data_IF_827517642710
#
_entry.id   IF_827517642710
#
_cell.length_a   1.000
_cell.length_b   1.000
_cell.length_c   1.000
_cell.angle_alpha   90.00
_cell.angle_beta   90.00
_cell.angle_gamma   90.00
#
_symmetry.space_group_name_H-M   'P 1'
#
loop_
_entity.id
_entity.type
_entity.pdbx_description
1 polymer ?
#
# COMPACT_ATOMS: atom_id res chain seq x y z
N UNK A 1 9.83 25.91 -7.84
CA UNK A 1 9.58 24.95 -9.60
C UNK A 1 8.53 25.62 -10.04
N UNK A 2 8.94 25.58 -11.79
CA UNK A 2 7.90 26.71 -12.82
C UNK A 2 6.44 25.76 -12.63
N UNK A 3 5.63 26.63 -12.89
CA UNK A 3 3.84 26.59 -13.16
C UNK A 3 3.88 25.32 -13.86
N UNK A 4 4.87 25.51 -15.12
CA UNK A 4 4.42 24.44 -15.96
C UNK A 4 5.12 22.82 -15.42
N UNK A 5 6.03 22.84 -15.31
CA UNK A 5 6.76 21.51 -14.61
C UNK A 5 5.40 21.35 -13.83
N UNK A 6 5.19 21.67 -12.84
CA UNK A 6 4.18 21.21 -11.21
C UNK A 6 2.91 20.28 -12.05
N UNK A 7 2.65 20.98 -13.14
CA UNK A 7 1.27 20.25 -13.57
C UNK A 7 2.08 18.80 -14.39
N UNK A 8 2.83 18.49 -15.33
CA UNK A 8 2.91 17.80 -16.42
C UNK A 8 3.74 17.00 -14.90
N UNK A 9 4.31 16.89 -13.69
CA UNK A 9 4.45 15.98 -12.56
C UNK A 9 2.98 15.46 -12.03
N UNK A 10 2.38 16.59 -11.62
CA UNK A 10 1.19 16.02 -11.34
C UNK A 10 0.54 15.34 -12.03
N UNK A 11 0.49 15.61 -13.51
CA UNK A 11 0.16 14.44 -14.64
C UNK A 11 0.74 12.87 -14.50
N UNK A 12 1.90 13.01 -14.32
CA UNK A 12 2.43 11.62 -14.39
C UNK A 12 2.83 11.15 -12.83
N UNK A 13 2.08 11.81 -11.59
CA UNK A 13 1.81 11.05 -10.84
C UNK A 13 0.19 10.52 -10.73
N UNK A 14 -1.22 11.26 -11.53
CA UNK A 14 -2.01 10.77 -11.92
C UNK A 14 -1.44 9.51 -12.67
N UNK A 15 -1.26 9.37 -13.81
CA UNK A 15 -0.80 8.43 -14.56
C UNK A 15 -0.26 7.44 -14.14
N UNK A 16 0.83 7.37 -12.73
CA UNK A 16 1.17 6.13 -12.03
C UNK A 16 0.14 5.37 -11.27
N UNK A 17 -0.87 6.16 -10.53
CA UNK A 17 -2.09 5.24 -10.09
C UNK A 17 -2.83 4.81 -10.96
N UNK A 18 -2.82 5.52 -11.69
CA UNK A 18 -4.01 4.56 -12.92
C UNK A 18 -3.46 2.93 -13.32
N UNK A 19 -1.79 3.51 -13.67
CA UNK A 19 -1.17 2.30 -14.16
C UNK A 19 -1.05 1.14 -13.39
N UNK A 20 -0.84 1.55 -11.70
CA UNK A 20 -1.18 0.66 -10.56
C UNK A 20 -2.28 -0.29 -10.68
N UNK A 21 -3.49 0.76 -11.03
CA UNK A 21 -4.66 0.01 -11.00
C UNK A 21 -4.91 -0.60 -11.89
N UNK A 22 -4.28 -0.28 -13.03
CA UNK A 22 -4.86 -1.31 -14.60
C UNK A 22 -3.99 -2.73 -14.48
N UNK A 23 -2.93 -2.00 -13.73
CA UNK A 23 -1.58 -3.61 -14.13
C UNK A 23 -1.97 -4.62 -12.75
N UNK A 24 -2.18 -4.18 -11.72
CA UNK A 24 -3.06 -4.97 -10.52
C UNK A 24 -4.26 -5.56 -10.72
N UNK A 25 -5.22 -4.94 -11.53
CA UNK A 25 -6.70 -5.49 -12.11
C UNK A 25 -6.33 -6.63 -12.76
N UNK A 26 -5.52 -6.23 -14.02
CA UNK A 26 -5.72 -7.13 -14.84
C UNK A 26 -4.80 -8.02 -14.28
N UNK A 27 -3.98 -8.38 -13.45
CA UNK A 27 -2.99 -9.59 -12.78
C UNK A 27 -4.45 -10.37 -12.04
N UNK A 28 -5.08 -9.60 -11.37
CA UNK A 28 -6.05 -10.10 -10.31
C UNK A 28 -7.01 -10.57 -11.07
N UNK A 29 -8.24 -10.24 -12.09
CA UNK A 29 -8.74 -10.78 -13.32
C UNK A 29 -8.05 -12.15 -13.63
N UNK A 30 -7.10 -11.93 -14.43
CA UNK A 30 -6.09 -12.84 -14.99
C UNK A 30 -6.23 -14.52 -14.13
N UNK A 31 -5.53 -14.33 -12.61
CA UNK A 31 -5.29 -15.10 -12.13
C UNK A 31 -6.89 -15.84 -11.48
N UNK A 32 -7.71 -15.20 -11.36
CA UNK A 32 -9.25 -15.96 -11.53
C UNK A 32 -9.94 -16.90 -12.43
N UNK A 33 -9.56 -16.08 -13.72
CA UNK A 33 -9.93 -16.83 -15.42
C UNK A 33 -8.98 -17.92 -15.29
N UNK A 34 -8.02 -17.95 -14.95
CA UNK A 34 -6.63 -18.96 -14.20
C UNK A 34 -7.30 -20.28 -13.63
N UNK A 35 -7.83 -20.07 -12.43
CA UNK A 35 -8.47 -20.40 -11.40
C UNK A 35 -9.55 -20.85 -12.20
N UNK A 36 -10.43 -20.90 -12.93
CA UNK A 36 -11.52 -21.04 -13.20
C UNK A 36 -11.31 -22.43 -14.09
N UNK A 37 -10.33 -21.68 -15.21
CA UNK A 37 -10.31 -22.72 -16.23
C UNK A 37 -8.66 -23.75 -15.79
N UNK A 38 -8.57 -24.17 -14.60
CA UNK A 38 -8.07 -24.73 -14.37
C UNK A 38 -8.40 -25.66 -13.83
N UNK A 39 -9.85 -25.62 -13.05
CA UNK A 39 -10.81 -26.20 -11.41
C UNK A 39 -10.60 -25.97 -10.60
N UNK A 40 -10.30 -24.69 -10.09
CA UNK A 40 -9.91 -24.91 -8.49
C UNK A 40 -11.20 -24.18 -8.25
N UNK A 41 -11.63 -25.40 -7.00
CA UNK A 41 -12.88 -24.84 -6.50
C UNK A 41 -12.51 -23.94 -5.81
N UNK A 42 -12.95 -22.76 -6.01
CA UNK A 42 -12.87 -21.30 -5.30
C UNK A 42 -13.31 -21.34 -3.90
N UNK A 43 -14.04 -21.99 -3.17
CA UNK A 43 -14.76 -22.25 -1.83
C UNK A 43 -14.62 -23.60 -1.86
N UNK A 44 -13.52 -24.07 -1.87
CA UNK A 44 -13.41 -25.53 -1.38
C UNK A 44 -12.80 -25.81 -0.12
N UNK A 45 -12.59 -24.93 0.48
CA UNK A 45 -11.73 -24.79 1.71
C UNK A 45 -11.88 -23.45 2.43
N UNK A 46 -11.52 -23.31 3.57
CA UNK A 46 -11.85 -21.52 4.38
C UNK A 46 -11.47 -20.82 3.63
N UNK A 47 -9.54 -21.48 3.33
CA UNK A 47 -8.83 -20.45 2.80
C UNK A 47 -8.99 -19.98 1.74
N UNK A 48 -9.48 -20.51 1.01
CA UNK A 48 -10.02 -20.16 -0.61
C UNK A 48 -11.39 -18.98 -0.97
N UNK A 49 -11.85 -20.00 0.21
CA UNK A 49 -13.54 -19.01 0.25
C UNK A 49 -13.42 -17.59 0.62
N UNK A 50 -12.08 -17.22 1.58
CA UNK A 50 -12.07 -16.10 2.32
C UNK A 50 -10.99 -15.42 0.94
N UNK A 51 -9.67 -16.09 0.53
CA UNK A 51 -9.32 -15.22 -0.42
C UNK A 51 -9.77 -14.46 -1.85
N UNK A 52 -10.65 -15.08 -2.24
CA UNK A 52 -11.92 -15.13 -3.20
C UNK A 52 -12.66 -14.43 -2.97
N UNK A 53 -13.18 -14.25 -2.04
CA UNK A 53 -13.85 -13.20 -1.11
C UNK A 53 -13.74 -11.95 -1.22
N UNK A 54 -12.44 -11.94 -0.83
CA UNK A 54 -11.43 -11.07 0.14
C UNK A 54 -11.47 -10.00 -1.70
N UNK A 55 -10.89 -10.69 -2.53
CA UNK A 55 -10.54 -10.21 -3.78
C UNK A 55 -11.57 -9.73 -4.81
N UNK A 56 -13.10 -10.56 -4.53
CA UNK A 56 -14.02 -10.15 -5.25
C UNK A 56 -14.72 -8.81 -4.69
N UNK A 57 -14.78 -8.92 -3.35
CA UNK A 57 -15.18 -7.46 -2.26
C UNK A 57 -14.25 -5.96 -2.78
N UNK A 58 -12.90 -6.55 -2.73
CA UNK A 58 -12.19 -5.34 -3.26
C UNK A 58 -12.21 -4.81 -4.48
N UNK A 59 -12.03 -5.38 -5.60
CA UNK A 59 -12.58 -5.43 -7.07
C UNK A 59 -13.48 -4.34 -7.06
N UNK A 60 -14.63 -5.24 -6.58
CA UNK A 60 -16.30 -4.71 -6.98
C UNK A 60 -16.26 -3.23 -6.35
N UNK A 61 -15.40 -2.93 -4.87
CA UNK A 61 -15.65 -1.72 -4.02
C UNK A 61 -14.77 -0.73 -4.68
N UNK A 62 -13.59 -1.19 -4.94
CA UNK A 62 -12.62 -0.48 -6.00
C UNK A 62 -13.22 -0.04 -7.21
N UNK A 63 -14.28 -0.54 -8.04
CA UNK A 63 -14.91 -0.28 -9.09
C UNK A 63 -15.80 0.73 -9.22
N UNK A 64 -16.84 0.51 -7.91
CA UNK A 64 -18.00 1.50 -7.58
C UNK A 64 -16.98 3.00 -7.12
N UNK A 65 -15.70 2.88 -5.76
CA UNK A 65 -15.11 3.95 -6.19
C UNK A 65 -14.86 4.85 -7.14
N UNK A 66 -13.85 4.27 -7.46
CA UNK A 66 -13.23 4.75 -8.79
C UNK A 66 -14.36 5.76 -9.68
N UNK A 67 -15.20 4.65 -10.30
CA UNK A 67 -16.40 5.47 -10.80
C UNK A 67 -17.18 6.51 -10.11
N UNK A 68 -17.35 6.64 -8.68
CA UNK A 68 -18.32 7.57 -8.29
C UNK A 68 -17.18 8.49 -7.98
N UNK A 69 -15.94 8.49 -7.61
CA UNK A 69 -14.74 9.50 -6.56
C UNK A 69 -13.73 10.36 -7.30
N UNK A 70 -13.57 8.98 -8.42
CA UNK A 70 -12.45 9.12 -9.04
C UNK A 70 -12.63 9.71 -10.35
N UNK A 71 -13.80 10.26 -10.70
CA UNK A 71 -14.33 10.52 -12.31
C UNK A 71 -13.62 11.46 -12.91
N UNK A 72 -13.29 12.70 -12.25
CA UNK A 72 -12.52 13.80 -12.81
C UNK A 72 -11.00 13.20 -12.89
N UNK A 73 -10.15 12.44 -12.06
CA UNK A 73 -9.22 11.85 -11.86
C UNK A 73 -9.13 10.90 -13.07
N UNK A 74 -9.68 10.49 -13.79
CA UNK A 74 -9.95 9.66 -14.85
C UNK A 74 -9.88 10.61 -16.43
N UNK A 75 -10.66 11.64 -16.29
CA UNK A 75 -11.11 12.72 -17.09
C UNK A 75 -9.51 13.43 -17.39
N UNK A 76 -8.65 13.72 -16.20
CA UNK A 76 -7.54 14.55 -16.06
C UNK A 76 -6.78 13.84 -16.89
N UNK A 77 -6.51 12.40 -17.30
CA UNK A 77 -5.87 11.19 -18.06
C UNK A 77 -5.78 11.84 -19.45
N UNK A 78 -6.86 12.25 -19.94
CA UNK A 78 -7.58 12.46 -21.37
C UNK A 78 -7.04 14.06 -21.59
N UNK A 79 -7.95 15.13 -20.33
CA UNK A 79 -7.73 16.92 -20.34
C UNK A 79 -6.69 16.96 -19.79
N UNK A 80 -5.29 17.88 -19.97
CA UNK A 80 -4.67 18.07 -19.05
C UNK A 80 -4.54 19.35 -18.16
N UNK A 81 -6.43 19.70 -18.17
CA UNK A 81 -6.40 21.06 -17.23
C UNK A 81 -7.69 20.75 -15.97
N UNK A 82 -8.15 19.12 -15.55
CA UNK A 82 -8.77 19.12 -14.48
C UNK A 82 -7.47 19.17 -13.66
N UNK A 83 -8.38 19.46 -12.07
CA UNK A 83 -7.88 19.71 -11.13
C UNK A 83 -7.41 17.89 -10.88
N UNK A 84 -6.35 17.32 -9.95
CA UNK A 84 -6.69 15.93 -9.72
C UNK A 84 -6.43 16.06 -8.39
N UNK A 85 -7.60 14.92 -7.70
CA UNK A 85 -7.96 14.71 -6.38
C UNK A 85 -6.98 13.71 -6.00
N UNK A 86 -6.24 13.98 -5.10
CA UNK A 86 -5.24 13.07 -4.68
C UNK A 86 -5.50 11.67 -3.84
N UNK A 87 -6.26 12.30 -2.51
CA UNK A 87 -6.78 11.85 -1.68
C UNK A 87 -7.82 11.00 -2.07
N UNK A 88 -8.39 10.80 -3.07
CA UNK A 88 -9.52 9.39 -3.92
C UNK A 88 -8.59 8.79 -4.41
N UNK A 89 -7.64 8.94 -4.86
CA UNK A 89 -6.79 8.30 -5.41
C UNK A 89 -6.23 7.10 -4.67
N UNK A 90 -5.64 8.21 -3.52
CA UNK A 90 -4.95 7.06 -2.15
C UNK A 90 -5.67 5.75 -1.48
N UNK A 91 -7.06 6.45 -1.56
CA UNK A 91 -8.03 5.95 -1.21
C UNK A 91 -8.49 4.91 -1.85
N UNK A 92 -8.66 4.86 -3.10
CA UNK A 92 -9.10 4.03 -4.25
C UNK A 92 -7.86 2.80 -4.29
N UNK A 93 -6.38 3.27 -3.97
CA UNK A 93 -5.30 2.29 -4.00
C UNK A 93 -5.16 1.54 -2.28
N UNK A 94 -5.99 2.00 -1.91
CA UNK A 94 -5.81 1.05 -0.66
C UNK A 94 -7.01 -0.05 -0.71
N UNK A 95 -8.27 0.46 -1.59
CA UNK A 95 -9.31 -0.37 -1.60
C UNK A 95 -8.72 -1.64 -2.39
N UNK A 96 -8.37 -1.20 -3.40
CA UNK A 96 -7.79 -2.07 -4.05
C UNK A 96 -6.12 -3.13 -3.58
N UNK A 97 -5.59 -2.55 -3.47
CA UNK A 97 -4.24 -3.42 -2.55
C UNK A 97 -4.68 -4.32 -1.47
N UNK A 98 -6.05 -4.44 -1.04
CA UNK A 98 -6.61 -5.40 0.11
C UNK A 98 -6.53 -7.00 -0.95
N UNK A 99 -7.11 -7.01 -2.30
CA UNK A 99 -6.90 -7.62 -3.02
C UNK A 99 -5.40 -8.35 -3.30
N UNK A 100 -4.42 -7.17 -3.61
CA UNK A 100 -3.39 -7.32 -3.62
C UNK A 100 -2.55 -8.33 -2.19
N UNK A 101 -3.06 -8.05 -1.25
CA UNK A 101 -2.58 -8.57 0.25
C UNK A 101 -3.04 -10.28 0.01
N UNK A 102 -3.98 -10.80 -1.09
CA UNK A 102 -4.29 -11.75 -0.91
C UNK A 102 -3.66 -12.83 -2.01
N UNK A 103 -3.33 -13.92 -1.74
CA UNK A 103 -2.77 -14.53 -2.68
C UNK A 103 -3.79 -16.09 -3.15
N UNK A 104 -4.18 -15.87 -4.47
CA UNK A 104 -4.90 -17.03 -4.83
C UNK A 104 -4.19 -17.84 -5.62
N UNK A 105 -4.39 -19.20 -6.22
CA UNK A 105 -3.97 -20.08 -6.96
C UNK A 105 -2.70 -20.11 -7.52
N UNK A 106 -3.46 -19.04 -8.45
CA UNK A 106 -2.57 -18.39 -9.92
C UNK A 106 -1.88 -17.03 -10.02
N UNK A 107 -1.66 -16.80 -8.31
CA UNK A 107 -1.51 -15.07 -8.54
C UNK A 107 -0.11 -15.28 -8.98
N UNK A 108 0.44 -13.74 -9.92
CA UNK A 108 1.95 -13.89 -9.98
C UNK A 108 2.38 -12.47 -9.02
N UNK A 109 3.35 -12.92 -8.28
CA UNK A 109 3.48 -12.18 -7.35
C UNK A 109 4.27 -10.78 -7.85
N UNK A 110 5.57 -11.31 -9.09
CA UNK A 110 6.00 -9.99 -9.63
C UNK A 110 5.11 -9.15 -10.23
N UNK A 111 4.14 -9.21 -10.89
CA UNK A 111 3.15 -8.37 -11.72
C UNK A 111 2.94 -7.47 -10.78
N UNK A 112 2.25 -8.01 -9.44
CA UNK A 112 1.77 -7.37 -8.15
C UNK A 112 2.80 -6.40 -7.83
N UNK A 113 4.13 -6.88 -7.51
CA UNK A 113 5.46 -6.43 -7.08
C UNK A 113 5.64 -4.95 -8.17
N UNK A 114 5.50 -5.32 -9.66
CA UNK A 114 6.25 -4.01 -10.81
C UNK A 114 4.90 -2.73 -10.48
N UNK A 115 3.60 -3.33 -10.58
CA UNK A 115 2.44 -2.73 -9.81
C UNK A 115 2.63 -1.47 -9.05
N UNK A 116 3.26 -2.16 -7.75
CA UNK A 116 3.50 -1.50 -6.78
C UNK A 116 4.60 -0.43 -7.02
N UNK A 117 5.63 -1.08 -7.81
CA UNK A 117 6.99 -0.18 -8.17
C UNK A 117 6.20 1.38 -8.52
N UNK A 118 5.34 1.02 -9.51
CA UNK A 118 5.13 2.27 -10.48
C UNK A 118 4.09 3.32 -9.38
N UNK A 119 3.26 2.86 -8.35
CA UNK A 119 2.83 3.14 -7.34
C UNK A 119 3.85 4.19 -6.10
N UNK A 120 4.81 3.43 -6.13
CA UNK A 120 6.04 4.26 -5.96
C UNK A 120 6.75 5.54 -6.45
N UNK A 121 6.86 5.33 -7.49
CA UNK A 121 7.53 6.47 -8.54
C UNK A 121 6.70 7.37 -8.32
N UNK A 122 5.23 7.32 -7.73
CA UNK A 122 4.05 8.59 -8.01
C UNK A 122 4.41 9.38 -6.56
N UNK A 123 4.77 8.43 -5.48
CA UNK A 123 4.62 8.82 -4.47
C UNK A 123 6.28 9.80 -4.42
N UNK A 124 7.04 9.07 -4.96
CA UNK A 124 8.76 9.79 -4.89
C UNK A 124 8.35 11.15 -5.61
N UNK A 125 7.77 10.82 -6.60
CA UNK A 125 7.52 12.60 -7.49
C UNK A 125 6.73 13.36 -6.90
N UNK A 126 5.79 12.83 -5.78
CA UNK A 126 4.86 14.10 -5.36
C UNK A 126 6.12 14.31 -4.09
N UNK A 127 6.80 13.46 -3.31
CA UNK A 127 7.93 13.85 -2.03
C UNK A 127 8.79 14.96 -2.65
N UNK A 128 9.52 14.82 -4.00
CA UNK A 128 10.21 15.44 -4.79
C UNK A 128 10.17 16.98 -4.81
N UNK A 129 8.42 17.11 -5.07
CA UNK A 129 7.53 18.46 -5.25
C UNK A 129 7.63 19.03 -4.20
N UNK A 130 7.44 18.40 -2.65
CA UNK A 130 6.98 19.18 -1.69
C UNK A 130 8.80 19.71 -1.31
N UNK A 131 9.50 18.73 -1.49
CA UNK A 131 11.46 18.94 -1.03
C UNK A 131 11.52 20.22 -1.70
N UNK A 132 10.83 20.66 -3.30
CA UNK A 132 11.25 21.79 -4.10
C UNK A 132 10.17 22.84 -3.61
N UNK A 133 9.28 22.61 -2.94
CA UNK A 133 8.46 23.66 -2.21
C UNK A 133 8.55 24.48 -1.32
N UNK A 134 9.92 23.42 -0.36
CA UNK A 134 10.69 24.44 0.62
C UNK A 134 9.89 23.70 1.98
N UNK A 135 9.81 22.90 1.70
CA UNK A 135 9.85 21.33 2.68
C UNK A 135 10.25 21.32 3.77
N UNK A 136 10.93 20.69 4.51
CA UNK A 136 11.77 19.97 5.51
C UNK A 136 12.23 19.03 4.60
N UNK A 137 12.99 18.94 3.66
CA UNK A 137 14.27 17.96 3.03
C UNK A 137 14.41 16.62 3.77
N UNK A 138 15.06 16.66 4.75
CA UNK A 138 15.70 15.49 5.56
C UNK A 138 13.89 14.45 6.08
N UNK A 139 12.84 15.59 5.97
CA UNK A 139 11.73 14.96 6.93
C UNK A 139 10.89 14.23 5.93
N UNK A 140 11.06 14.35 4.68
CA UNK A 140 10.30 14.19 3.57
C UNK A 140 10.55 12.51 2.90
N UNK A 141 12.20 13.26 3.24
CA UNK A 141 12.65 11.53 2.27
C UNK A 141 12.64 10.74 3.33
N UNK A 142 12.91 11.09 4.69
CA UNK A 142 12.65 9.66 5.96
C UNK A 142 11.25 9.21 6.05
N UNK A 143 10.47 10.37 5.85
CA UNK A 143 8.81 10.08 5.28
C UNK A 143 8.85 9.51 4.31
N UNK A 144 9.24 9.13 3.18
CA UNK A 144 8.92 8.08 1.93
C UNK A 144 9.60 7.22 2.51
N UNK A 145 11.11 6.73 2.85
CA UNK A 145 11.78 5.67 2.93
C UNK A 145 10.65 5.03 4.11
N UNK A 146 10.13 5.95 5.41
CA UNK A 146 9.13 4.95 6.25
C UNK A 146 7.89 4.32 5.51
N UNK A 147 7.52 5.20 4.65
CA UNK A 147 5.87 4.79 3.87
C UNK A 147 6.56 3.75 3.13
N UNK A 148 7.51 3.30 2.21
CA UNK A 148 7.80 2.61 1.58
C UNK A 148 8.30 1.46 2.07
N UNK A 149 8.76 1.30 2.98
CA UNK A 149 9.47 0.53 4.04
C UNK A 149 7.93 -0.31 5.02
N UNK A 150 7.30 0.66 5.48
CA UNK A 150 6.03 0.43 6.07
C UNK A 150 5.19 -0.32 5.76
N UNK A 151 5.12 -0.21 3.59
CA UNK A 151 4.14 -0.91 3.03
C UNK A 151 4.60 -2.07 2.76
N UNK A 152 6.01 -2.81 2.62
CA UNK A 152 6.52 -3.76 2.34
C UNK A 152 6.51 -4.96 3.16
N UNK A 153 6.11 -4.48 4.49
CA UNK A 153 6.35 -4.32 6.15
C UNK A 153 4.44 -5.34 5.87
N UNK A 154 3.85 -4.57 5.07
CA UNK A 154 2.14 -5.27 5.42
C UNK A 154 2.69 -7.13 5.03
N UNK A 155 1.93 -8.21 5.54
CA UNK A 155 2.05 -9.20 5.44
C UNK A 155 1.10 -9.43 4.63
N UNK A 156 1.42 -10.23 3.68
CA UNK A 156 0.55 -10.80 2.15
C UNK A 156 -0.03 -12.08 2.61
N UNK A 157 -1.02 -12.55 2.65
CA UNK A 157 -1.53 -14.14 2.99
C UNK A 157 -0.95 -14.92 2.16
N UNK A 158 -0.59 -16.03 2.92
CA UNK A 158 0.13 -17.46 1.78
C UNK A 158 -1.00 -18.69 3.08
N UNK A 159 -1.27 -19.19 2.11
CA UNK A 159 -1.18 -20.73 2.64
C UNK A 159 -0.51 -21.04 3.67
N UNK A 160 -0.79 -21.41 4.99
CA UNK A 160 0.20 -22.32 5.95
C UNK A 160 -0.50 -23.79 6.56
N UNK A 161 0.58 -24.65 6.90
CA UNK A 161 0.12 -25.65 7.07
C UNK A 161 0.29 -25.54 8.69
N UNK A 162 0.36 -25.15 9.31
CA UNK A 162 0.20 -24.83 11.03
C UNK A 162 -0.25 -25.46 11.69
N UNK A 163 -0.16 -26.10 13.04
CA UNK A 163 -1.26 -27.45 13.40
C UNK A 163 -2.52 -25.90 13.74
N UNK A 164 -1.84 -24.59 14.23
CA UNK A 164 -3.21 -23.83 14.22
C UNK A 164 -3.92 -23.00 13.07
N UNK A 165 -3.22 -23.18 11.80
CA UNK A 165 -3.87 -22.74 10.32
C UNK A 165 -5.03 -21.25 10.28
N UNK A 166 -6.13 -21.75 10.90
CA UNK A 166 -6.99 -21.01 10.54
C UNK A 166 -7.46 -20.22 11.31
N UNK A 167 -6.51 -20.29 12.94
CA UNK A 167 -6.52 -18.91 13.54
C UNK A 167 -5.42 -18.23 12.71
N UNK A 168 -4.13 -18.65 12.65
CA UNK A 168 -2.96 -18.24 11.38
C UNK A 168 -3.98 -17.55 10.59
N UNK A 169 -4.66 -18.00 9.86
CA UNK A 169 -5.26 -16.98 8.66
C UNK A 169 -6.02 -16.08 9.24
N UNK A 170 -6.69 -16.04 10.35
CA UNK A 170 -7.33 -14.78 10.54
C UNK A 170 -6.82 -13.70 11.16
N UNK A 171 -5.29 -13.63 11.82
CA UNK A 171 -4.89 -13.13 12.18
C UNK A 171 -4.18 -12.35 11.19
N UNK A 172 -3.78 -12.97 9.81
CA UNK A 172 -3.00 -12.83 8.96
C UNK A 172 -3.74 -11.73 8.17
N UNK A 173 -5.11 -11.75 8.03
CA UNK A 173 -5.95 -10.98 7.42
C UNK A 173 -6.74 -10.23 8.24
N UNK A 174 -6.83 -10.16 8.83
CA UNK A 174 -7.42 -9.06 9.94
C UNK A 174 -5.68 -7.71 9.88
N UNK A 175 -4.40 -8.10 10.66
CA UNK A 175 -3.55 -7.75 9.96
C UNK A 175 -3.25 -6.99 9.07
N UNK A 176 -3.38 -7.72 7.73
CA UNK A 176 -3.17 -7.10 6.54
C UNK A 176 -3.88 -6.23 6.12
N UNK A 177 -5.31 -6.37 6.37
CA UNK A 177 -6.17 -5.06 6.33
C UNK A 177 -6.31 -4.20 7.32
N UNK A 178 -5.93 -4.62 8.27
CA UNK A 178 -5.51 -3.35 9.33
C UNK A 178 -4.25 -2.35 8.55
N UNK A 179 -3.73 -3.28 8.54
CA UNK A 179 -2.04 -2.09 7.93
C UNK A 179 -2.18 -1.67 6.48
N UNK A 180 -2.83 -2.29 5.60
CA UNK A 180 -3.37 -1.32 4.48
C UNK A 180 -4.17 -0.10 4.53
N UNK A 181 -4.82 -0.15 5.74
CA UNK A 181 -5.71 0.82 6.04
C UNK A 181 -4.47 1.70 6.71
N UNK A 182 -3.95 1.80 7.49
CA UNK A 182 -2.94 2.07 8.16
C UNK A 182 -1.80 3.09 6.76
N UNK A 183 -1.62 2.25 6.24
CA UNK A 183 -0.59 2.83 5.03
C UNK A 183 -1.54 3.77 4.09
N UNK A 184 -2.62 3.43 3.93
CA UNK A 184 -3.37 4.35 2.89
C UNK A 184 -3.71 5.16 3.66
N UNK A 185 -3.89 5.39 4.88
CA UNK A 185 -3.54 6.77 5.78
C UNK A 185 -2.50 7.17 5.59
N UNK A 186 -1.49 6.65 5.89
CA UNK A 186 -0.35 8.01 6.14
C UNK A 186 -0.13 8.32 3.97
N UNK A 187 -0.31 6.94 3.31
CA UNK A 187 -0.13 8.07 1.98
C UNK A 187 -0.90 9.14 1.61
N UNK A 188 -2.36 9.60 2.06
CA UNK A 188 -2.98 10.43 2.26
C UNK A 188 -2.34 11.55 2.87
N UNK A 189 -1.75 11.41 3.83
CA UNK A 189 -0.69 12.81 4.43
C UNK A 189 0.19 13.25 3.65
N UNK A 190 1.42 12.21 2.85
CA UNK A 190 2.48 12.56 2.02
C UNK A 190 1.34 13.04 0.79
N UNK A 191 0.72 12.88 0.58
CA UNK A 191 -0.44 13.96 -0.82
C UNK A 191 -1.10 14.73 -0.64
N UNK A 192 -1.31 15.23 1.06
CA UNK A 192 -1.87 16.52 1.64
C UNK A 192 -0.53 17.24 2.15
N UNK A 193 0.75 16.79 1.48
CA UNK A 193 1.98 17.62 2.07
C UNK A 193 2.14 18.02 3.13
N UNK A 194 2.23 16.95 4.03
CA UNK A 194 1.91 16.99 5.37
C UNK A 194 3.70 15.93 5.82
N UNK A 195 4.11 16.32 6.11
CA UNK A 195 6.05 16.48 6.71
C UNK A 195 5.99 15.37 7.65
N UNK A 196 4.71 14.76 8.45
CA UNK A 196 5.00 14.57 9.74
C UNK A 196 4.22 12.75 9.47
N UNK A 197 4.91 12.21 9.18
CA UNK A 197 4.57 10.71 9.13
C UNK A 197 5.06 9.97 10.53
N UNK A 198 5.22 10.35 11.18
CA UNK A 198 5.79 9.50 11.93
C UNK A 198 5.07 9.36 13.47
N UNK A 199 4.09 8.56 13.74
CA UNK A 199 2.77 8.96 14.44
C UNK A 199 2.80 7.69 15.02
N UNK A 200 3.58 7.81 16.69
CA UNK A 200 3.60 6.63 16.99
C UNK A 200 2.49 5.50 17.30
N UNK A 201 1.37 5.59 17.43
CA UNK A 201 0.33 4.18 17.76
C UNK A 201 0.28 3.78 16.01
N UNK A 202 1.21 4.34 15.16
CA UNK A 202 0.46 3.56 14.18
C UNK A 202 1.74 2.68 13.82
N UNK A 203 3.20 3.27 14.12
CA UNK A 203 4.49 2.27 13.93
C UNK A 203 4.38 1.32 15.24
N UNK A 204 3.69 1.56 16.08
CA UNK A 204 3.32 0.31 17.30
C UNK A 204 2.41 -0.43 16.89
N UNK A 205 1.43 -0.27 16.47
CA UNK A 205 0.46 -1.05 15.51
C UNK A 205 0.71 -2.03 14.93
N UNK A 206 1.53 -1.58 13.89
CA UNK A 206 2.58 -2.42 13.23
C UNK A 206 3.79 -2.89 13.69
N UNK A 207 4.55 -2.82 14.58
CA UNK A 207 5.33 -4.16 15.25
C UNK A 207 4.49 -4.89 15.82
N UNK A 208 3.36 -4.48 16.13
CA UNK A 208 2.52 -5.52 17.57
C UNK A 208 1.71 -6.60 16.44
N UNK A 209 1.68 -5.96 15.32
CA UNK A 209 1.00 -7.12 14.34
C UNK A 209 1.87 -8.20 13.91
N UNK A 210 2.96 -7.90 13.14
CA UNK A 210 4.28 -8.21 12.54
C UNK A 210 5.04 -9.25 13.43
N UNK A 211 4.85 -8.49 14.69
CA UNK A 211 5.70 -9.34 15.85
C UNK A 211 4.58 -10.86 16.14
N UNK A 212 3.59 -10.63 16.09
CA UNK A 212 2.25 -11.91 16.25
C UNK A 212 2.33 -12.74 15.10
N UNK A 213 2.21 -12.36 14.35
CA UNK A 213 2.73 -13.47 13.09
C UNK A 213 3.96 -14.04 12.69
N UNK A 214 4.96 -13.25 12.97
CA UNK A 214 6.11 -13.82 12.83
C UNK A 214 6.48 -14.67 13.97
N UNK A 215 5.81 -14.30 14.94
CA UNK A 215 5.96 -15.69 16.03
C UNK A 215 5.57 -16.66 15.98
N UNK A 216 4.45 -16.28 15.53
CA UNK A 216 3.41 -17.42 15.10
C UNK A 216 3.91 -18.79 13.89
N UNK A 217 4.07 -18.06 12.87
CA UNK A 217 4.59 -18.37 11.56
C UNK A 217 6.62 -19.16 12.01
N UNK A 218 7.52 -18.72 12.91
CA UNK A 218 8.54 -19.35 13.23
C UNK A 218 8.50 -20.50 13.39
N UNK A 219 7.50 -21.27 13.64
CA UNK A 219 7.05 -22.74 13.44
C UNK A 219 7.09 -23.56 11.83
N UNK A 220 6.98 -23.03 11.12
CA UNK A 220 7.18 -23.11 10.09
C UNK A 220 8.16 -22.31 9.05
N UNK A 221 8.17 -21.27 8.60
CA UNK A 221 8.88 -20.75 7.85
C UNK A 221 9.07 -18.97 8.28
N UNK A 222 10.07 -18.38 8.65
CA UNK A 222 10.35 -16.89 8.52
C UNK A 222 10.14 -15.79 7.53
N UNK A 223 9.05 -15.06 7.52
CA UNK A 223 8.92 -14.25 6.59
C UNK A 223 9.96 -13.49 6.65
N UNK A 224 11.31 -13.69 6.26
CA UNK A 224 12.40 -12.88 5.96
C UNK A 224 12.05 -11.21 5.69
N UNK A 225 11.27 -11.42 4.59
CA UNK A 225 11.12 -10.13 3.87
C UNK A 225 10.07 -9.24 4.82
N UNK A 226 9.07 -9.37 5.43
CA UNK A 226 8.40 -8.54 6.28
C UNK A 226 9.44 -8.49 7.69
N UNK A 227 10.25 -9.45 8.14
CA UNK A 227 10.89 -8.93 9.18
C UNK A 227 11.90 -8.28 9.18
N UNK A 228 12.83 -7.96 7.52
CA UNK A 228 13.62 -6.69 7.25
C UNK A 228 12.75 -5.47 6.88
N UNK A 229 11.67 -5.81 6.66
CA UNK A 229 10.85 -4.55 6.47
C UNK A 229 10.43 -3.81 7.27
N UNK A 230 9.81 -4.42 8.45
CA UNK A 230 9.26 -4.12 9.89
C UNK A 230 10.88 -3.11 10.78
N UNK A 231 11.79 -3.91 10.06
CA UNK A 231 12.88 -3.41 10.77
C UNK A 231 13.78 -1.81 10.57
N UNK A 232 13.61 -1.97 9.40
CA UNK A 232 13.78 -1.00 8.37
C UNK A 232 12.81 0.31 8.67
N UNK A 233 11.78 -0.17 8.63
CA UNK A 233 10.39 0.96 9.09
C UNK A 233 10.40 1.57 10.24
N UNK A 234 10.49 0.41 11.37
CA UNK A 234 11.22 0.56 12.86
C UNK A 234 12.52 1.85 12.84
N UNK A 235 13.38 1.33 12.23
CA UNK A 235 14.62 2.14 12.35
C UNK A 235 14.14 3.40 12.08
N UNK A 236 13.78 3.59 10.44
CA UNK A 236 13.53 5.31 10.00
C UNK A 236 12.35 5.91 10.80
N UNK A 237 11.82 4.85 11.49
CA UNK A 237 10.53 5.62 12.48
C UNK A 237 11.07 6.32 13.60
N UNK A 238 12.07 5.70 14.24
CA UNK A 238 13.27 6.30 15.08
C UNK A 238 13.79 7.88 14.53
N UNK A 239 14.24 7.28 13.98
CA UNK A 239 15.38 8.52 13.34
C UNK A 239 14.61 9.73 12.82
N UNK A 240 13.69 9.49 11.95
CA UNK A 240 12.38 10.45 11.77
C UNK A 240 11.69 11.35 13.31
N UNK A 241 11.71 10.51 13.84
CA UNK A 241 10.82 10.66 15.26
C UNK A 241 11.48 11.83 15.96
N UNK A 242 13.25 11.22 16.53
CA UNK A 242 13.67 12.21 16.98
C UNK A 242 14.27 13.11 15.94
N UNK A 243 14.57 12.63 14.76
CA UNK A 243 14.82 14.75 14.27
C UNK A 243 14.00 15.22 14.24
N UNK A 244 12.68 15.27 14.09
CA UNK A 244 11.55 16.18 14.03
C UNK A 244 11.32 16.84 15.46
N UNK A 245 11.60 16.09 16.71
CA UNK A 245 11.85 16.80 17.98
C UNK A 245 12.48 17.33 18.49
N UNK A 246 13.96 16.87 17.65
CA UNK A 246 15.54 17.77 17.57
C UNK A 246 14.99 19.56 16.77
N UNK A 247 13.95 19.22 15.82
CA UNK A 247 14.19 20.38 14.84
C UNK A 247 13.33 21.58 15.38
N UNK A 248 11.77 20.79 16.53
CA UNK A 248 11.02 21.17 16.80
C UNK A 248 11.38 22.60 17.85
N UNK A 249 12.30 21.89 18.98
CA UNK A 249 13.56 22.45 19.55
C UNK A 249 13.86 23.36 19.24
N UNK A 250 14.51 23.66 18.33
CA UNK A 250 15.43 24.50 17.99
C UNK A 250 15.43 25.88 17.09
N UNK A 251 13.06 25.73 16.96
CA UNK A 251 12.50 26.48 16.38
C UNK A 251 12.06 27.38 17.53
N UNK A 252 11.73 26.82 18.81
CA UNK A 252 11.12 27.86 20.07
C UNK A 252 12.41 28.44 20.84
#
# INVERSE_FOLDING_TARGET
MKIETSKKLTYIINLSFFLYFIILISERVLSVILSLVNGVNLYGDGFNGYTYTALFISIAAFVIYLLIRCRDNIKALFVKKEDIHFTDLCITSGILLVSGMVHTEYTIPVIQFISYGILIIGILIKVMMNVYSGGNKVLHWLSFIYLVAFSMAIPVMYRSFIDQNVVFHILEAVNSTVLVMAFTYLLVLVFDNNDDLFIIWIVALMAALDAVLIALRWQEEINYFVLIFAGVALLTFIVGYIYKLTNRRNRE
#
